data_IF_483737522167
#
_entry.id   IF_483737522167
#
_cell.length_a   1.000
_cell.length_b   1.000
_cell.length_c   1.000
_cell.angle_alpha   90.00
_cell.angle_beta   90.00
_cell.angle_gamma   90.00
#
_symmetry.space_group_name_H-M   'P 1'
#
loop_
_entity.id
_entity.type
_entity.pdbx_description
1 polymer ?
#
# COMPACT_ATOMS: atom_id res chain seq x y z
N UNK A 1 6.98 0.90 -3.67
CA UNK A 1 7.37 -0.92 -2.62
C UNK A 1 8.04 -0.22 -1.61
N UNK A 2 9.28 0.36 -1.27
CA UNK A 2 10.22 0.74 -0.35
C UNK A 2 8.93 1.02 0.79
N UNK A 3 8.50 2.14 0.31
CA UNK A 3 7.27 2.84 1.79
C UNK A 3 6.42 2.32 2.47
N UNK A 4 5.96 1.53 1.45
CA UNK A 4 5.06 0.55 2.38
C UNK A 4 5.46 -0.98 2.97
N UNK A 5 6.23 -1.41 2.38
CA UNK A 5 7.10 -2.46 3.19
C UNK A 5 7.71 -1.49 4.24
N UNK A 6 8.22 -0.47 4.57
CA UNK A 6 8.83 0.15 5.86
C UNK A 6 7.80 0.14 6.65
N UNK A 7 6.50 0.93 6.20
CA UNK A 7 5.46 1.25 7.68
C UNK A 7 4.63 0.00 7.59
N UNK A 8 4.38 -0.82 6.81
CA UNK A 8 3.44 -2.10 6.86
C UNK A 8 4.41 -2.97 7.62
N UNK A 9 5.50 -2.71 7.91
CA UNK A 9 7.07 -3.60 8.75
C UNK A 9 6.83 -2.63 10.20
N UNK A 10 6.29 -1.87 10.80
CA UNK A 10 6.03 -1.08 11.88
C UNK A 10 6.66 -0.11 12.14
N UNK A 11 7.13 0.08 11.15
CA UNK A 11 7.73 1.98 10.62
C UNK A 11 6.60 3.24 10.79
N UNK A 12 7.09 3.37 11.99
CA UNK A 12 6.19 5.10 12.19
C UNK A 12 6.05 5.89 11.26
N UNK A 13 6.45 6.01 10.26
CA UNK A 13 6.55 7.06 8.94
C UNK A 13 7.77 6.31 7.94
N UNK A 14 7.56 7.23 6.78
CA UNK A 14 8.91 7.24 5.79
C UNK A 14 9.12 8.39 5.24
N UNK A 15 10.38 8.60 5.05
CA UNK A 15 11.34 9.59 4.36
C UNK A 15 11.24 9.17 2.87
N UNK A 16 10.32 10.50 2.26
CA UNK A 16 10.82 10.70 0.28
C UNK A 16 11.89 11.13 0.23
N UNK A 17 12.61 10.81 -0.82
CA UNK A 17 14.04 11.34 -0.75
C UNK A 17 14.00 10.83 -2.82
N UNK A 18 14.22 12.06 -3.39
CA UNK A 18 15.07 12.12 -5.18
C UNK A 18 15.76 12.92 -5.46
N UNK A 19 16.97 12.12 -6.35
CA UNK A 19 17.84 12.69 -6.57
C UNK A 19 18.25 13.99 -6.65
N UNK A 20 17.84 14.87 -7.59
CA UNK A 20 17.95 15.97 -8.00
C UNK A 20 17.17 16.74 -6.74
N UNK A 21 16.38 16.79 -6.18
CA UNK A 21 15.97 17.58 -4.70
C UNK A 21 16.56 17.59 -3.80
N UNK A 22 17.08 16.67 -3.43
CA UNK A 22 18.38 16.87 -1.92
C UNK A 22 19.43 17.07 -2.22
N UNK A 23 19.74 17.35 -3.41
CA UNK A 23 21.17 18.22 -4.44
C UNK A 23 20.30 19.54 -4.45
N UNK A 24 19.59 19.78 -4.70
CA UNK A 24 19.03 21.04 -5.54
C UNK A 24 19.74 21.13 -6.57
N UNK A 25 19.48 20.25 -7.76
CA UNK A 25 20.63 19.92 -8.87
C UNK A 25 20.02 21.27 -9.88
N UNK A 26 20.59 22.26 -10.73
CA UNK A 26 20.56 22.91 -11.47
C UNK A 26 21.92 22.90 -12.59
N UNK A 27 21.73 23.58 -13.29
CA UNK A 27 22.71 23.69 -14.99
C UNK A 27 23.85 24.18 -14.32
N UNK A 28 23.86 25.14 -13.50
CA UNK A 28 25.24 25.60 -12.59
C UNK A 28 26.55 24.24 -11.55
N UNK A 29 25.87 23.83 -11.14
CA UNK A 29 26.22 22.88 -9.99
C UNK A 29 26.18 21.51 -10.42
N UNK A 30 27.39 20.64 -10.32
CA UNK A 30 27.80 19.37 -10.52
C UNK A 30 26.65 18.48 -9.82
N UNK A 31 26.87 17.84 -11.25
CA UNK A 31 25.61 16.31 -10.71
C UNK A 31 26.02 15.28 -10.26
N UNK A 32 25.78 14.43 -9.28
CA UNK A 32 26.48 13.68 -8.00
C UNK A 32 26.67 12.49 -8.56
N UNK A 33 25.87 12.46 -9.90
CA UNK A 33 25.65 10.87 -11.22
C UNK A 33 25.55 11.20 -12.62
N UNK A 34 26.07 10.50 -12.90
CA UNK A 34 25.67 10.84 -14.81
C UNK A 34 23.80 10.25 -15.23
N UNK A 35 23.15 9.61 -13.82
CA UNK A 35 21.97 9.30 -13.30
C UNK A 35 20.77 10.25 -13.10
N UNK A 36 21.55 11.83 -12.56
CA UNK A 36 21.03 12.56 -12.14
C UNK A 36 20.23 13.45 -13.45
N UNK A 37 18.74 13.21 -13.50
CA UNK A 37 18.45 13.35 -15.18
C UNK A 37 17.87 14.79 -15.08
N UNK A 38 17.52 15.03 -14.09
CA UNK A 38 16.75 16.44 -13.88
C UNK A 38 16.77 17.66 -12.86
N UNK A 39 16.33 18.82 -13.27
CA UNK A 39 16.54 19.93 -12.44
C UNK A 39 16.06 19.77 -11.21
N UNK A 40 16.14 20.07 -10.02
CA UNK A 40 15.35 19.43 -8.57
C UNK A 40 14.21 20.12 -8.94
N UNK A 41 13.50 21.59 -9.37
CA UNK A 41 12.22 21.98 -9.82
C UNK A 41 11.59 20.90 -10.79
N UNK A 42 12.18 20.37 -12.15
CA UNK A 42 11.20 18.90 -11.96
C UNK A 42 11.14 17.53 -11.40
N UNK A 43 12.14 17.85 -10.08
CA UNK A 43 12.46 16.14 -9.19
C UNK A 43 11.00 16.63 -8.20
N UNK A 44 10.39 17.81 -8.35
CA UNK A 44 9.33 17.82 -6.95
C UNK A 44 8.35 17.25 -7.96
N UNK A 45 8.02 17.22 -9.25
CA UNK A 45 6.97 16.96 -10.06
C UNK A 45 6.96 14.93 -10.32
N UNK A 46 8.47 14.60 -9.75
CA UNK A 46 8.49 12.94 -9.92
C UNK A 46 7.25 12.59 -9.05
N UNK A 47 6.67 11.52 -9.85
CA UNK A 47 5.13 10.77 -8.92
C UNK A 47 5.41 10.53 -7.84
N UNK A 48 6.88 9.96 -7.64
CA UNK A 48 6.92 9.45 -5.92
C UNK A 48 6.67 10.54 -4.89
N UNK A 49 6.71 11.37 -5.49
CA UNK A 49 6.81 13.09 -4.37
C UNK A 49 5.28 12.95 -3.95
N UNK A 50 4.35 12.92 -5.21
CA UNK A 50 2.98 12.82 -4.55
C UNK A 50 2.19 11.14 -4.37
N UNK A 51 2.94 10.48 -4.56
CA UNK A 51 2.64 8.68 -3.83
C UNK A 51 2.73 8.27 -2.37
N UNK A 52 3.56 9.23 -1.88
CA UNK A 52 4.00 9.44 -0.49
C UNK A 52 2.84 10.16 0.29
N UNK A 53 2.04 11.24 -0.63
CA UNK A 53 1.14 11.57 0.13
C UNK A 53 -0.31 10.59 0.03
N UNK A 54 -0.20 9.68 -0.76
CA UNK A 54 -1.16 8.92 -0.68
C UNK A 54 -1.08 7.35 0.61
N UNK A 55 -0.19 7.09 0.61
CA UNK A 55 0.50 6.44 1.52
C UNK A 55 0.23 7.11 3.11
N UNK A 56 0.32 7.88 3.65
CA UNK A 56 -0.44 9.24 4.27
C UNK A 56 -1.41 9.23 4.95
N UNK A 57 -2.12 9.39 3.82
CA UNK A 57 -3.83 9.37 3.70
C UNK A 57 -4.26 8.39 3.77
N UNK A 58 -3.73 7.19 3.82
CA UNK A 58 -4.03 5.56 3.82
C UNK A 58 -3.83 5.44 5.39
N UNK A 59 -2.71 5.69 5.91
CA UNK A 59 -2.65 5.50 7.28
C UNK A 59 -3.22 6.26 8.12
N UNK A 60 -3.41 7.42 7.84
CA UNK A 60 -4.37 8.30 8.22
C UNK A 60 -5.89 8.50 8.52
N UNK A 61 -6.14 7.64 7.58
CA UNK A 61 -7.99 6.70 7.00
C UNK A 61 -8.58 6.36 8.55
N UNK A 62 -7.43 5.87 9.39
CA UNK A 62 -7.91 4.96 10.64
C UNK A 62 -6.73 5.25 11.58
N UNK A 63 -7.42 4.51 13.28
CA UNK A 63 -6.29 4.24 14.61
C UNK A 63 -5.20 3.98 13.49
N UNK A 64 -3.95 4.63 13.64
CA UNK A 64 -2.46 4.12 13.92
C UNK A 64 -2.16 3.58 15.31
N UNK A 65 -2.84 4.14 16.05
CA UNK A 65 -2.13 3.73 17.33
C UNK A 65 -2.06 2.45 18.00
N UNK A 66 -2.99 1.34 17.44
CA UNK A 66 -2.88 -0.04 17.98
C UNK A 66 -3.07 -1.08 16.79
N UNK A 67 -1.98 -0.41 14.88
CA UNK A 67 -1.40 -1.28 14.47
C UNK A 67 -0.20 -1.55 14.99
N UNK A 68 -0.36 -3.18 14.32
CA UNK A 68 0.87 -4.06 14.25
C UNK A 68 0.93 -4.67 13.43
N UNK A 69 2.62 -4.88 12.85
CA UNK A 69 2.55 -5.98 12.07
C UNK A 69 2.01 -7.43 12.30
N UNK A 70 1.39 -8.09 11.42
CA UNK A 70 0.64 -8.91 11.55
C UNK A 70 1.02 -10.26 10.42
N UNK A 71 1.95 -10.60 9.97
CA UNK A 71 1.87 -11.30 8.77
C UNK A 71 1.11 -12.82 8.72
N UNK A 72 0.39 -13.31 9.79
CA UNK A 72 -0.25 -14.42 9.59
C UNK A 72 -1.55 -14.00 9.08
N UNK A 73 -2.04 -12.80 8.86
CA UNK A 73 -3.36 -12.33 8.36
C UNK A 73 -3.19 -13.17 6.92
N UNK A 74 -1.67 -13.38 6.21
CA UNK A 74 -1.90 -13.69 4.59
C UNK A 74 -1.57 -15.37 4.75
N UNK A 75 -2.40 -16.14 4.56
CA UNK A 75 -2.66 -17.62 4.46
C UNK A 75 -1.57 -18.41 3.67
N UNK A 76 -1.49 -17.57 2.71
CA UNK A 76 -0.97 -17.81 0.98
C UNK A 76 -0.54 -16.68 0.23
N UNK A 77 0.70 -16.92 -0.82
CA UNK A 77 1.02 -15.85 -1.72
C UNK A 77 1.45 -14.64 -1.03
N UNK A 78 2.49 -14.85 0.09
CA UNK A 78 3.35 -13.94 0.64
C UNK A 78 4.32 -13.44 -0.51
N UNK A 79 4.69 -14.20 -1.65
CA UNK A 79 5.93 -13.76 -2.65
C UNK A 79 7.11 -14.29 -1.90
N UNK A 80 8.49 -13.70 -2.14
CA UNK A 80 9.24 -13.42 -1.37
C UNK A 80 10.39 -12.32 -2.59
N UNK A 81 11.08 -11.78 -1.79
CA UNK A 81 12.10 -10.93 -2.06
C UNK A 81 11.20 -9.37 -2.95
N UNK A 82 11.23 -9.25 -4.07
CA UNK A 82 10.49 -7.94 -4.83
C UNK A 82 9.04 -8.21 -4.38
N UNK A 83 8.47 -9.45 -4.63
CA UNK A 83 6.87 -9.68 -4.51
C UNK A 83 6.31 -10.00 -2.74
N UNK A 84 7.46 -9.82 -2.26
CA UNK A 84 6.67 -10.08 -0.70
C UNK A 84 6.11 -9.14 -0.28
N UNK A 85 4.68 -9.36 -0.18
CA UNK A 85 3.21 -9.04 0.50
C UNK A 85 3.82 -8.80 1.93
N UNK A 86 3.05 -7.82 2.81
CA UNK A 86 3.17 -7.76 4.14
C UNK A 86 1.92 -7.17 4.49
N UNK A 87 1.63 -7.51 5.42
CA UNK A 87 0.27 -7.14 6.47
C UNK A 87 0.80 -6.70 8.07
N UNK A 88 -0.23 -5.57 8.15
CA UNK A 88 -0.55 -4.64 9.33
C UNK A 88 -1.84 -4.65 9.80
N UNK A 89 -2.15 -4.82 10.84
CA UNK A 89 -3.81 -5.03 11.51
C UNK A 89 -3.80 -4.23 13.16
N UNK A 90 -4.88 -3.28 12.85
CA UNK A 90 -5.34 -3.11 14.42
C UNK A 90 -6.42 -4.14 14.31
N UNK A 91 -7.06 -3.47 15.93
CA UNK A 91 -8.40 -4.33 15.78
C UNK A 91 -9.74 -4.26 15.16
N UNK A 92 -9.47 -2.89 14.70
CA UNK A 92 -10.95 -2.94 13.50
C UNK A 92 -10.85 -2.78 12.32
N UNK A 93 -9.47 -3.26 11.90
CA UNK A 93 -8.67 -2.64 10.50
C UNK A 93 -7.86 -3.52 10.16
N UNK A 94 -7.40 -3.82 8.89
CA UNK A 94 -5.82 -4.42 8.87
C UNK A 94 -6.05 -3.80 6.61
N UNK A 95 -4.41 -3.53 7.08
CA UNK A 95 -3.92 -3.43 5.39
C UNK A 95 -3.00 -5.01 4.76
N UNK A 96 -3.44 -5.15 3.48
CA UNK A 96 -2.23 -5.86 3.21
C UNK A 96 -1.69 -5.41 1.79
N UNK A 97 -0.40 -4.82 2.17
CA UNK A 97 0.29 -4.44 0.51
C UNK A 97 1.01 -5.83 -0.38
N UNK A 98 0.47 -5.46 -1.57
CA UNK A 98 0.66 -6.60 -2.43
C UNK A 98 1.38 -5.63 -3.82
N UNK A 99 3.01 -6.27 -3.74
CA UNK A 99 4.15 -4.92 -4.53
C UNK A 99 3.86 -5.50 -5.62
N UNK A 100 3.55 -6.74 -6.32
CA UNK A 100 3.36 -6.85 -7.46
C UNK A 100 2.43 -8.07 -8.31
N UNK A 101 0.72 -7.65 -7.37
CA UNK A 101 0.02 -8.26 -7.77
C UNK A 101 -0.39 -9.77 -7.85
N UNK A 102 0.21 -10.03 -7.01
CA UNK A 102 0.13 -11.77 -6.90
C UNK A 102 -1.38 -11.92 -6.11
N UNK A 103 -1.57 -13.40 -6.69
CA UNK A 103 -2.94 -13.43 -6.08
C UNK A 103 -2.44 -13.99 -4.23
N UNK A 104 -3.15 -13.08 -3.63
CA UNK A 104 -2.52 -13.54 -1.65
C UNK A 104 -4.18 -13.94 -1.64
N UNK A 105 -4.04 -15.32 -0.18
CA UNK A 105 -5.30 -15.64 0.36
C UNK A 105 -4.49 -15.24 1.60
N UNK A 106 -6.19 -14.54 2.34
CA UNK A 106 -5.87 -13.65 3.73
C UNK A 106 -6.59 -14.86 4.78
N UNK A 107 -6.55 -14.25 5.93
CA UNK A 107 -7.05 -14.79 6.86
C UNK A 107 -8.34 -14.28 7.40
N UNK A 108 -9.33 -14.15 7.49
CA UNK A 108 -10.33 -13.58 8.39
C UNK A 108 -10.34 -14.33 9.72
N UNK A 109 -10.82 -12.81 10.71
CA UNK A 109 -11.56 -13.30 11.58
C UNK A 109 -10.51 -12.76 12.53
N UNK A 110 -9.39 -11.99 11.86
CA UNK A 110 -8.20 -11.69 13.08
C UNK A 110 -8.79 -10.03 13.76
N UNK A 111 -9.26 -9.25 13.04
CA UNK A 111 -9.76 -8.07 13.45
C UNK A 111 -11.47 -8.62 13.85
N UNK A 112 -12.10 -7.34 14.76
CA UNK A 112 -13.17 -7.31 15.03
C UNK A 112 -14.47 -7.67 14.24
N UNK A 113 -15.51 -7.70 14.62
CA UNK A 113 -16.41 -7.57 13.69
C UNK A 113 -16.75 -9.06 13.07
N UNK A 114 -18.59 -9.30 12.65
CA UNK A 114 -18.64 -10.86 12.04
C UNK A 114 -18.28 -10.27 10.15
N UNK A 115 -18.58 -9.12 9.86
CA UNK A 115 -18.50 -9.03 8.95
C UNK A 115 -17.36 -7.69 8.27
N UNK A 116 -16.86 -7.96 7.36
CA UNK A 116 -15.90 -7.67 7.11
C UNK A 116 -16.29 -6.80 6.05
N UNK A 117 -15.74 -5.23 5.66
CA UNK A 117 -15.86 -4.72 4.43
C UNK A 117 -14.57 -4.96 3.92
N UNK A 118 -14.36 -4.97 2.54
CA UNK A 118 -13.14 -5.00 1.53
C UNK A 118 -13.09 -4.18 0.51
N UNK A 119 -11.93 -3.04 0.29
CA UNK A 119 -11.37 -2.99 -0.73
C UNK A 119 -10.43 -2.38 -1.22
N UNK A 120 -10.22 -1.83 -2.31
CA UNK A 120 -8.84 -2.14 -3.49
C UNK A 120 -8.28 -0.66 -2.83
N UNK A 121 -7.01 -0.46 -2.77
CA UNK A 121 -6.55 0.68 -2.65
C UNK A 121 -5.54 0.91 -3.47
N UNK A 122 -5.66 1.77 -4.34
CA UNK A 122 -4.62 2.12 -5.19
C UNK A 122 -3.10 3.15 -4.93
N UNK A 123 -1.67 2.34 -4.66
CA UNK A 123 -0.90 3.36 -3.77
C UNK A 123 -0.44 4.33 -5.02
N UNK A 124 -0.79 4.35 -6.69
CA UNK A 124 0.03 5.01 -7.31
C UNK A 124 -1.20 5.94 -7.78
N UNK A 125 -2.44 6.48 -7.44
CA UNK A 125 -3.50 7.36 -7.58
C UNK A 125 -4.63 8.05 -6.55
N UNK A 126 -4.11 6.53 -5.19
CA UNK A 126 -5.07 7.38 -3.89
C UNK A 126 -6.52 6.85 -3.98
N UNK A 127 -6.56 5.95 -4.88
CA UNK A 127 -8.02 6.06 -5.11
C UNK A 127 -8.56 4.62 -4.15
N UNK A 128 -9.35 4.27 -3.82
CA UNK A 128 -9.91 2.93 -3.17
C UNK A 128 -11.08 2.65 -3.66
N UNK A 129 -11.48 1.29 -4.12
CA UNK A 129 -12.38 0.86 -4.69
C UNK A 129 -12.99 -0.13 -3.88
N UNK A 130 -14.38 0.07 -3.01
CA UNK A 130 -14.73 -1.17 -2.78
C UNK A 130 -15.49 -2.28 -3.25
N UNK A 131 -14.77 -3.87 -2.95
CA UNK A 131 -15.45 -5.13 -3.79
C UNK A 131 -16.21 -6.04 -3.12
N UNK A 132 -16.61 -5.48 -1.54
CA UNK A 132 -18.05 -6.04 -1.27
C UNK A 132 -17.62 -6.61 0.12
N UNK A 133 -18.69 -6.95 0.90
CA UNK A 133 -18.75 -7.55 2.59
C UNK A 133 -18.36 -8.78 2.56
N UNK A 134 -17.79 -9.26 3.33
CA UNK A 134 -17.45 -11.36 3.50
C UNK A 134 -17.64 -11.15 4.94
N UNK A 135 -18.54 -12.22 5.39
CA UNK A 135 -17.86 -12.91 6.55
C UNK A 135 -16.78 -12.99 7.30
N UNK A 136 -16.63 -12.81 8.23
CA UNK A 136 -15.03 -12.34 9.50
C UNK A 136 -14.45 -13.41 9.43
N UNK A 137 -14.71 -14.51 8.74
CA UNK A 137 -14.44 -16.39 9.61
C UNK A 137 -13.91 -16.76 8.12
N UNK A 138 -12.44 -18.12 8.42
CA UNK A 138 -11.60 -18.91 7.74
C UNK A 138 -10.75 -18.15 6.64
N UNK A 139 -10.99 -18.48 5.69
CA UNK A 139 -9.81 -18.31 4.61
C UNK A 139 -10.22 -17.33 2.90
N UNK A 140 -10.00 -16.34 2.29
CA UNK A 140 -10.01 -16.16 1.24
C UNK A 140 -9.25 -15.08 0.42
N UNK A 141 -9.40 -15.76 -0.35
CA UNK A 141 -8.78 -15.83 -1.89
C UNK A 141 -8.94 -14.13 -2.24
N UNK A 142 -7.69 -12.99 -2.93
CA UNK A 142 -8.45 -12.08 -3.39
C UNK A 142 -7.57 -11.84 -4.55
N UNK A 143 -8.03 -11.27 -5.92
CA UNK A 143 -7.21 -11.21 -6.59
C UNK A 143 -7.30 -9.72 -7.34
N UNK A 144 -5.74 -8.78 -7.26
CA UNK A 144 -5.89 -7.63 -7.64
C UNK A 144 -6.49 -7.21 -9.16
N UNK A 145 -7.42 -5.78 -9.13
CA UNK A 145 -7.38 -5.58 -10.34
C UNK A 145 -6.30 -4.95 -11.15
N UNK A 146 -6.90 -5.30 -12.53
CA UNK A 146 -5.92 -4.38 -13.58
C UNK A 146 -5.99 -3.24 -13.56
N UNK A 147 -4.31 -3.12 -14.17
CA UNK A 147 -3.86 -1.70 -13.76
C UNK A 147 -4.88 -0.38 -14.21
N UNK A 148 -5.14 -0.18 -14.62
CA UNK A 148 -6.81 -0.03 -15.74
C UNK A 148 -8.13 -0.46 -16.81
N UNK A 149 -8.66 0.48 -17.17
CA UNK A 149 -9.57 -0.26 -17.56
C UNK A 149 -9.05 -0.74 -19.41
N UNK A 150 -8.45 -0.22 -19.76
CA UNK A 150 -7.41 -0.43 -21.35
C UNK A 150 -6.29 -1.51 -20.74
N UNK A 151 -5.51 -1.44 -19.43
CA UNK A 151 -4.74 -2.98 -19.04
C UNK A 151 -5.32 -3.99 -18.09
N UNK A 152 -6.28 -4.16 -18.22
CA UNK A 152 -7.28 -5.24 -17.41
C UNK A 152 -6.86 -6.49 -17.60
N UNK A 153 -5.96 -6.60 -18.49
CA UNK A 153 -5.44 -7.89 -18.42
C UNK A 153 -3.75 -7.58 -17.71
N UNK A 154 -3.41 -7.06 -17.50
CA UNK A 154 -2.37 -6.87 -16.63
C UNK A 154 -2.13 -6.59 -15.08
N UNK A 155 -1.74 -7.65 -14.48
CA UNK A 155 -2.40 -7.67 -13.21
C UNK A 155 -1.42 -8.18 -12.44
N UNK A 156 0.14 -8.68 -12.89
CA UNK A 156 1.23 -8.87 -12.06
C UNK A 156 2.90 -8.46 -12.53
N UNK A 157 3.39 -8.04 -11.65
CA UNK A 157 5.06 -7.58 -11.85
C UNK A 157 5.12 -6.38 -11.80
N UNK A 158 6.51 -6.01 -12.32
CA UNK A 158 6.66 -4.17 -11.40
C UNK A 158 5.92 -3.01 -11.75
N UNK A 159 5.29 -2.45 -10.73
CA UNK A 159 4.61 -1.42 -10.95
C UNK A 159 2.50 -1.89 -10.91
N UNK A 160 2.84 -3.37 -10.59
CA UNK A 160 1.29 -3.67 -10.16
C UNK A 160 0.51 -3.90 -8.78
N UNK A 161 0.83 -2.69 -8.14
CA UNK A 161 1.12 -3.22 -6.82
C UNK A 161 -0.11 -2.58 -6.40
N UNK A 162 -1.20 -2.76 -5.23
CA UNK A 162 -1.93 -3.00 -4.44
C UNK A 162 -2.28 -2.76 -2.70
N UNK A 163 -3.05 -2.12 -2.26
CA UNK A 163 -3.27 -2.74 -0.83
C UNK A 163 -4.69 -2.91 -1.04
N UNK A 164 -4.82 -4.14 -0.08
CA UNK A 164 -5.84 -4.51 -0.03
C UNK A 164 -6.36 -4.10 1.27
N UNK A 165 -7.65 -3.47 2.00
CA UNK A 165 -7.98 -3.01 2.77
C UNK A 165 -9.38 -3.48 3.54
N UNK A 166 -9.14 -4.20 4.95
CA UNK A 166 -10.52 -4.50 5.60
C UNK A 166 -11.01 -3.76 6.92
N UNK A 167 -11.82 -4.04 7.20
CA UNK A 167 -12.40 -2.82 8.04
C UNK A 167 -14.23 -3.38 8.60
N UNK A 168 -13.72 -3.41 9.45
CA UNK A 168 -14.74 -3.84 10.59
C UNK A 168 -16.05 -2.66 10.26
N UNK A 169 -17.17 -3.11 9.72
CA UNK A 169 -18.14 -2.45 9.48
C UNK A 169 -19.07 -1.99 10.66
N UNK A 170 -19.10 -1.89 12.01
CA UNK A 170 -19.76 -1.88 12.76
C UNK A 170 -18.89 -0.85 13.92
N UNK A 171 -17.73 -0.59 13.56
CA UNK A 171 -16.56 -0.54 15.13
C UNK A 171 -16.88 0.92 15.13
N UNK A 172 -17.42 1.98 13.65
CA UNK A 172 -18.18 3.34 14.19
C UNK A 172 -19.59 3.53 14.88
N UNK A 173 -20.49 2.53 15.50
CA UNK A 173 -21.58 2.88 15.90
C UNK A 173 -21.77 3.67 17.56
N UNK A 174 -20.65 3.48 18.10
CA UNK A 174 -20.45 4.10 19.44
C UNK A 174 -19.55 5.51 19.54
N UNK A 175 -20.09 6.66 19.29
CA UNK A 175 -19.89 8.14 20.18
C UNK A 175 -21.19 9.21 20.10
#
# INVERSE_FOLDING_TARGET
MAAYWSVFSGAAGFTYGAQPIWQFTDDTRKKHSSKTFQNWQEGMELPGATQIGFLKKLMESHSILDLVPDQSLIAAGQGECGSYSCAIRGKSHAFVYIPTGNKTTVRLGLISGKVVKASWFDPRTGLTTEIGEFENSGVKSFEVPGMSKELSWLKSGRGCDWVLVLEDTQFFQFE
#
